data_IF_080675080067
#
_entry.id   IF_080675080067
#
_cell.length_a   1.000
_cell.length_b   1.000
_cell.length_c   1.000
_cell.angle_alpha   90.00
_cell.angle_beta   90.00
_cell.angle_gamma   90.00
#
_symmetry.space_group_name_H-M   'P 1'
#
loop_
_entity.id
_entity.type
_entity.pdbx_description
1 polymer ?
#
# COMPACT_ATOMS: atom_id res chain seq x y z
N UNK A 1 -29.04 28.55 -22.84
CA UNK A 1 -29.36 27.22 -22.61
C UNK A 1 -28.82 26.51 -21.75
N UNK A 2 -29.14 25.89 -20.48
CA UNK A 2 -28.65 26.01 -19.16
C UNK A 2 -27.83 24.75 -19.23
N UNK A 3 -26.53 24.94 -19.27
CA UNK A 3 -25.38 24.48 -18.91
C UNK A 3 -25.39 23.38 -18.11
N UNK A 4 -25.87 23.95 -17.08
CA UNK A 4 -25.63 22.71 -15.67
C UNK A 4 -27.20 21.73 -15.58
N UNK A 5 -28.17 21.90 -16.41
CA UNK A 5 -29.18 21.05 -16.74
C UNK A 5 -28.61 20.21 -17.86
N UNK A 6 -28.06 20.32 -18.71
CA UNK A 6 -26.95 19.77 -19.82
C UNK A 6 -26.29 18.23 -19.25
N UNK A 7 -25.71 19.19 -18.26
CA UNK A 7 -24.69 18.40 -17.61
C UNK A 7 -25.07 17.21 -16.51
N UNK A 8 -26.06 17.69 -15.99
CA UNK A 8 -27.23 17.03 -15.14
C UNK A 8 -27.31 15.54 -16.01
N UNK A 9 -28.36 16.05 -17.02
CA UNK A 9 -28.77 14.87 -17.48
C UNK A 9 -27.75 13.71 -18.16
N UNK A 10 -26.52 14.62 -18.52
CA UNK A 10 -25.34 13.67 -19.29
C UNK A 10 -25.14 12.72 -17.92
N UNK A 11 -24.47 13.19 -17.08
CA UNK A 11 -24.35 12.60 -15.64
C UNK A 11 -25.44 11.27 -15.14
N UNK A 12 -26.40 11.72 -15.74
CA UNK A 12 -27.93 10.63 -15.02
C UNK A 12 -28.03 9.48 -16.44
N UNK A 13 -27.51 9.58 -17.59
CA UNK A 13 -27.86 8.81 -18.77
C UNK A 13 -26.30 7.91 -17.93
N UNK A 14 -25.52 8.41 -17.89
CA UNK A 14 -23.86 7.62 -17.61
C UNK A 14 -23.94 6.63 -16.65
N UNK A 15 -24.76 6.99 -15.08
CA UNK A 15 -25.34 6.42 -14.12
C UNK A 15 -26.52 4.90 -15.08
N UNK A 16 -27.23 5.59 -15.65
CA UNK A 16 -28.90 4.54 -15.78
C UNK A 16 -27.44 3.60 -16.73
N UNK A 17 -26.71 3.81 -17.74
CA UNK A 17 -25.92 2.91 -18.77
C UNK A 17 -25.43 2.40 -17.90
N UNK A 18 -24.70 2.89 -16.99
CA UNK A 18 -23.38 1.60 -16.60
C UNK A 18 -24.16 0.78 -15.38
N UNK A 19 -25.69 1.01 -14.54
CA UNK A 19 -26.63 -0.02 -14.11
C UNK A 19 -26.46 -0.88 -14.79
N UNK A 20 -27.39 -0.50 -16.04
CA UNK A 20 -28.04 -1.50 -16.95
C UNK A 20 -27.15 -2.83 -17.63
N UNK A 21 -25.86 -2.07 -17.96
CA UNK A 21 -24.76 -2.70 -18.89
C UNK A 21 -23.94 -3.29 -17.97
N UNK A 22 -24.15 -3.00 -16.49
CA UNK A 22 -22.99 -3.97 -15.37
C UNK A 22 -23.75 -5.28 -15.55
N UNK A 23 -25.30 -5.65 -15.36
CA UNK A 23 -26.00 -6.86 -15.89
C UNK A 23 -25.62 -7.71 -16.75
N UNK A 24 -24.82 -7.23 -17.75
CA UNK A 24 -24.08 -8.31 -18.83
C UNK A 24 -23.68 -9.74 -18.35
N UNK A 25 -24.00 -10.66 -19.07
CA UNK A 25 -23.58 -11.97 -18.83
C UNK A 25 -21.91 -12.03 -19.66
N UNK A 26 -21.04 -10.43 -20.33
CA UNK A 26 -20.20 -11.21 -21.36
C UNK A 26 -19.36 -9.63 -20.39
N UNK A 27 -18.46 -10.47 -19.89
CA UNK A 27 -17.16 -9.87 -19.51
C UNK A 27 -16.93 -8.55 -19.66
N UNK A 28 -16.31 -8.58 -21.34
CA UNK A 28 -15.71 -7.95 -22.39
C UNK A 28 -16.59 -6.38 -21.80
N UNK A 29 -18.05 -6.65 -21.84
CA UNK A 29 -19.49 -5.44 -22.28
C UNK A 29 -18.88 -4.99 -20.47
N UNK A 30 -18.82 -5.57 -19.69
CA UNK A 30 -18.69 -4.95 -18.12
C UNK A 30 -17.60 -4.09 -17.91
N UNK A 31 -16.42 -4.66 -18.84
CA UNK A 31 -14.69 -3.97 -18.73
C UNK A 31 -15.01 -2.82 -19.35
N UNK A 32 -15.81 -2.87 -20.43
CA UNK A 32 -15.81 -1.69 -21.67
C UNK A 32 -16.72 -0.37 -20.62
N UNK A 33 -17.90 -0.93 -19.56
CA UNK A 33 -19.08 0.03 -19.24
C UNK A 33 -18.14 0.48 -17.70
N UNK A 34 -17.38 -0.25 -17.38
CA UNK A 34 -16.58 0.16 -16.10
C UNK A 34 -15.10 1.32 -16.63
N UNK A 35 -14.74 1.23 -17.66
CA UNK A 35 -13.89 1.81 -18.24
C UNK A 35 -15.34 3.37 -18.87
N UNK A 36 -15.90 3.69 -19.30
CA UNK A 36 -16.55 4.31 -19.53
C UNK A 36 -17.27 5.44 -18.49
N UNK A 37 -17.43 4.77 -17.25
CA UNK A 37 -18.07 4.99 -16.14
C UNK A 37 -16.70 5.87 -15.31
N UNK A 38 -15.34 5.36 -15.61
CA UNK A 38 -14.24 5.85 -14.44
C UNK A 38 -14.04 7.14 -15.88
N UNK A 39 -14.02 7.19 -16.94
CA UNK A 39 -13.33 8.07 -17.41
C UNK A 39 -14.42 9.58 -18.03
N UNK A 40 -15.73 9.21 -17.61
CA UNK A 40 -16.97 9.79 -17.04
C UNK A 40 -16.59 10.64 -16.03
N UNK A 41 -16.48 10.12 -14.98
CA UNK A 41 -17.01 10.83 -13.36
C UNK A 41 -15.58 11.02 -12.89
N UNK A 42 -13.98 10.47 -13.29
CA UNK A 42 -12.75 10.70 -13.43
C UNK A 42 -12.23 11.91 -12.35
N UNK A 43 -12.70 13.00 -12.75
CA UNK A 43 -12.89 14.42 -12.01
C UNK A 43 -13.62 15.06 -11.25
N UNK A 44 -14.91 14.03 -11.47
CA UNK A 44 -15.75 14.93 -10.43
C UNK A 44 -15.71 13.73 -8.86
N UNK A 45 -15.87 15.05 -7.76
CA UNK A 45 -15.88 14.81 -6.53
C UNK A 45 -17.47 14.17 -5.93
N UNK A 46 -18.37 13.28 -6.39
CA UNK A 46 -19.52 13.22 -6.15
C UNK A 46 -19.39 12.05 -5.10
N UNK A 47 -20.50 12.11 -4.12
CA UNK A 47 -20.40 10.16 -3.07
C UNK A 47 -21.46 10.08 -3.34
N UNK A 48 -22.66 10.45 -3.98
CA UNK A 48 -23.69 9.22 -4.83
C UNK A 48 -23.11 8.49 -5.75
N UNK A 49 -22.30 9.68 -6.33
CA UNK A 49 -22.03 8.70 -7.75
C UNK A 49 -20.83 7.70 -7.60
N UNK A 50 -20.16 7.66 -6.60
CA UNK A 50 -19.34 6.87 -5.95
C UNK A 50 -19.34 5.66 -5.57
N UNK A 51 -20.98 6.17 -4.31
CA UNK A 51 -21.76 4.86 -3.67
C UNK A 51 -22.34 3.71 -4.96
N UNK A 52 -22.59 4.86 -6.17
CA UNK A 52 -23.32 3.89 -7.05
C UNK A 52 -22.40 3.35 -8.04
N UNK A 53 -21.15 3.47 -8.28
CA UNK A 53 -20.26 2.76 -8.64
C UNK A 53 -19.74 1.35 -7.72
N UNK A 54 -19.63 1.63 -6.80
CA UNK A 54 -19.34 0.72 -5.58
C UNK A 54 -20.67 -0.48 -5.57
N UNK A 55 -21.43 -0.10 -5.46
CA UNK A 55 -22.84 -0.70 -5.42
C UNK A 55 -23.20 -1.88 -6.59
N UNK A 56 -22.94 -1.06 -7.65
CA UNK A 56 -23.34 -2.00 -8.86
C UNK A 56 -22.32 -2.19 -9.42
N UNK A 57 -21.67 -2.61 -9.13
CA UNK A 57 -19.83 -3.56 -9.85
C UNK A 57 -20.46 -4.41 -9.85
N UNK A 58 -19.89 -5.03 -11.51
CA UNK A 58 -20.54 -5.88 -12.09
C UNK A 58 -19.82 -7.41 -11.28
N UNK A 59 -20.44 -8.28 -11.12
CA UNK A 59 -19.90 -9.46 -9.76
C UNK A 59 -18.77 -10.33 -10.70
N UNK A 60 -19.26 -11.09 -11.85
CA UNK A 60 -18.15 -11.41 -12.78
C UNK A 60 -17.37 -10.61 -12.95
N UNK A 61 -16.97 -9.85 -12.90
CA UNK A 61 -15.65 -8.81 -13.16
C UNK A 61 -14.93 -8.73 -11.92
N UNK A 62 -16.02 -8.74 -10.75
CA UNK A 62 -15.35 -8.44 -9.16
C UNK A 62 -14.40 -10.22 -9.05
N UNK A 63 -15.45 -10.84 -9.30
CA UNK A 63 -14.70 -12.23 -9.11
C UNK A 63 -13.93 -12.91 -9.96
N UNK A 64 -13.36 -12.27 -11.27
CA UNK A 64 -12.18 -12.38 -12.04
C UNK A 64 -11.31 -11.85 -11.38
N UNK A 65 -11.52 -10.76 -10.60
CA UNK A 65 -10.38 -9.90 -9.98
C UNK A 65 -9.87 -10.68 -8.96
N UNK A 66 -10.47 -11.43 -7.74
CA UNK A 66 -10.57 -12.11 -6.87
C UNK A 66 -9.43 -13.12 -7.39
N UNK A 67 -10.00 -13.77 -8.45
CA UNK A 67 -9.09 -15.34 -8.72
C UNK A 67 -7.77 -15.21 -9.20
N UNK A 68 -8.00 -13.61 -10.09
CA UNK A 68 -6.13 -13.17 -10.28
C UNK A 68 -5.67 -13.00 -8.88
N UNK A 69 -6.28 -12.39 -7.49
CA UNK A 69 -5.66 -11.90 -6.74
C UNK A 69 -5.48 -13.31 -5.87
N UNK A 70 -5.64 -14.57 -6.18
CA UNK A 70 -5.21 -15.53 -5.43
C UNK A 70 -4.53 -16.81 -6.86
N UNK A 71 -3.51 -16.07 -7.64
CA UNK A 71 -2.44 -16.21 -8.17
C UNK A 71 -2.88 -17.43 -9.83
N UNK A 72 -4.61 -16.99 -9.48
CA UNK A 72 -4.69 -17.94 -11.22
C UNK A 72 -4.22 -16.40 -12.61
N UNK A 73 -3.45 -17.20 -13.63
CA UNK A 73 -3.14 -16.25 -14.43
C UNK A 73 -4.43 -17.17 -16.03
N UNK A 74 -4.87 -18.25 -15.87
CA UNK A 74 -5.32 -18.61 -16.97
C UNK A 74 -6.79 -17.82 -16.86
N UNK A 75 -6.75 -17.04 -17.19
CA UNK A 75 -7.88 -15.98 -16.89
C UNK A 75 -7.81 -15.17 -18.59
N UNK A 76 -8.88 -15.24 -19.51
CA UNK A 76 -8.66 -14.45 -20.47
C UNK A 76 -8.61 -12.92 -20.34
N UNK A 77 -7.72 -12.25 -21.10
CA UNK A 77 -7.36 -10.79 -21.29
C UNK A 77 -6.91 -11.14 -19.83
N UNK A 78 -5.67 -11.21 -19.41
CA UNK A 78 -5.34 -11.34 -17.79
C UNK A 78 -4.97 -9.61 -17.66
N UNK A 79 -4.11 -9.09 -18.65
CA UNK A 79 -3.24 -7.99 -18.60
C UNK A 79 -4.08 -7.33 -18.45
N UNK A 80 -5.03 -6.99 -19.52
CA UNK A 80 -6.15 -5.76 -19.60
C UNK A 80 -6.79 -5.95 -18.75
N UNK A 81 -6.68 -7.09 -17.55
CA UNK A 81 -7.98 -7.18 -16.26
C UNK A 81 -6.95 -6.97 -15.24
N UNK A 82 -5.86 -6.76 -15.00
CA UNK A 82 -4.80 -6.05 -14.03
C UNK A 82 -5.18 -4.44 -14.40
N UNK A 83 -4.31 -4.05 -15.37
CA UNK A 83 -5.01 -3.01 -15.66
C UNK A 83 -5.83 -1.96 -15.36
N UNK A 84 -6.94 -2.62 -15.67
CA UNK A 84 -8.89 -2.04 -15.58
C UNK A 84 -8.95 -2.19 -14.00
N UNK A 85 -8.24 -3.35 -12.98
CA UNK A 85 -8.04 -3.03 -11.88
C UNK A 85 -7.65 -1.89 -11.17
N UNK A 86 -6.26 -1.68 -11.58
CA UNK A 86 -5.77 -0.47 -10.90
C UNK A 86 -6.42 0.88 -11.16
N UNK A 87 -7.30 0.93 -12.66
CA UNK A 87 -7.96 2.18 -12.45
C UNK A 87 -9.22 2.01 -12.09
N UNK A 88 -10.03 0.91 -11.50
CA UNK A 88 -10.35 0.88 -10.63
C UNK A 88 -10.53 1.25 -9.02
N UNK A 89 -9.25 0.91 -8.95
CA UNK A 89 -9.11 1.08 -7.37
C UNK A 89 -8.74 2.43 -7.34
N UNK A 90 -7.84 3.14 -8.30
CA UNK A 90 -7.42 4.30 -8.72
C UNK A 90 -8.54 5.19 -8.33
N UNK A 91 -9.76 5.28 -9.09
CA UNK A 91 -10.94 5.81 -9.48
C UNK A 91 -11.69 5.65 -7.91
N UNK A 92 -12.17 4.64 -7.28
CA UNK A 92 -12.60 4.23 -5.71
C UNK A 92 -11.48 5.15 -4.70
N UNK A 93 -10.37 5.15 -4.75
CA UNK A 93 -9.68 5.97 -3.89
C UNK A 93 -9.01 7.74 -4.61
N UNK A 94 -9.85 8.22 -5.44
CA UNK A 94 -9.62 9.35 -5.99
C UNK A 94 -9.39 10.32 -5.59
N UNK A 95 -10.59 10.18 -4.06
CA UNK A 95 -11.44 11.14 -3.07
C UNK A 95 -11.52 10.62 -1.78
N UNK A 96 -11.82 10.83 -0.76
CA UNK A 96 -12.17 10.29 0.33
C UNK A 96 -13.92 9.76 0.53
N UNK A 97 -14.55 9.80 -0.09
CA UNK A 97 -15.95 9.31 -0.34
C UNK A 97 -16.15 7.92 0.22
N UNK A 98 -14.81 7.21 -0.09
CA UNK A 98 -15.32 5.60 0.04
C UNK A 98 -14.21 4.86 1.06
N UNK A 99 -13.72 5.57 2.11
CA UNK A 99 -12.57 5.33 2.62
C UNK A 99 -13.10 4.45 3.58
N UNK A 100 -14.17 4.56 4.05
CA UNK A 100 -14.74 3.66 5.06
C UNK A 100 -15.99 2.61 4.65
N UNK A 101 -15.91 2.47 3.65
CA UNK A 101 -17.04 1.96 2.83
C UNK A 101 -16.39 0.14 2.87
N UNK A 102 -17.22 -0.57 2.99
CA UNK A 102 -16.72 -1.80 3.31
C UNK A 102 -17.01 -2.69 2.23
N UNK A 103 -17.42 -2.40 1.10
CA UNK A 103 -17.24 -3.08 -0.22
C UNK A 103 -15.95 -2.53 -0.66
N UNK A 104 -15.80 -1.25 -0.71
CA UNK A 104 -14.90 -0.49 -1.17
C UNK A 104 -13.16 -1.15 -0.60
N UNK A 105 -13.17 -1.42 1.01
CA UNK A 105 -12.38 -2.18 1.71
C UNK A 105 -11.60 -3.35 1.11
N UNK A 106 -12.95 -4.41 0.03
CA UNK A 106 -12.24 -5.52 -0.13
C UNK A 106 -11.64 -5.56 -1.29
N UNK A 107 -11.57 -4.13 -1.94
CA UNK A 107 -10.82 -4.30 -3.34
C UNK A 107 -9.33 -3.24 -2.52
N UNK A 108 -9.45 -3.07 -1.24
CA UNK A 108 -8.05 -3.33 -1.36
C UNK A 108 -6.90 -4.36 -0.75
N UNK A 109 -8.06 -5.14 -0.51
CA UNK A 109 -6.95 -7.06 0.07
C UNK A 109 -6.77 -7.78 -1.24
N UNK A 110 -7.79 -7.05 -2.31
CA UNK A 110 -6.99 -7.49 -3.93
C UNK A 110 -6.01 -7.22 -4.37
N UNK A 111 -6.08 -5.94 -3.97
CA UNK A 111 -4.70 -5.24 -4.78
C UNK A 111 -3.64 -5.33 -3.85
N UNK A 112 -3.76 -5.75 -2.14
CA UNK A 112 -2.74 -6.49 -1.89
C UNK A 112 -1.89 -7.48 -2.18
N UNK A 113 -3.04 -8.44 -2.37
CA UNK A 113 -2.45 -9.90 -2.50
C UNK A 113 -1.88 -9.52 -3.91
N UNK A 114 -2.95 -9.25 -5.14
CA UNK A 114 -2.55 -9.18 -6.47
C UNK A 114 -1.07 -8.58 -6.94
N UNK A 115 -0.90 -7.56 -5.88
CA UNK A 115 0.87 -7.05 -6.02
C UNK A 115 1.64 -8.30 -5.76
N UNK A 116 1.34 -9.07 -4.48
CA UNK A 116 2.23 -10.29 -4.12
C UNK A 116 2.73 -11.26 -4.80
N UNK A 117 1.26 -11.52 -6.04
CA UNK A 117 1.02 -13.18 -6.70
C UNK A 117 1.40 -13.10 -7.85
N UNK A 118 1.51 -11.76 -8.47
CA UNK A 118 1.35 -11.45 -10.01
C UNK A 118 2.82 -11.07 -10.52
N UNK A 119 2.99 -11.44 -11.56
CA UNK A 119 4.35 -10.55 -12.55
C UNK A 119 3.68 -9.02 -12.72
N UNK A 120 5.17 -8.18 -12.56
CA UNK A 120 4.82 -6.74 -12.56
C UNK A 120 4.35 -6.31 -13.95
N UNK A 121 3.58 -5.41 -14.05
CA UNK A 121 3.42 -4.75 -15.35
C UNK A 121 4.06 -3.21 -15.44
N UNK A 122 5.11 -3.03 -16.66
CA UNK A 122 5.25 -1.95 -17.07
C UNK A 122 5.07 -1.41 -17.35
N UNK A 123 3.41 -0.77 -17.89
CA UNK A 123 2.98 0.43 -18.59
C UNK A 123 2.56 1.13 -18.07
N UNK A 124 1.68 1.16 -16.66
CA UNK A 124 0.77 1.94 -15.79
C UNK A 124 1.45 3.05 -15.42
N UNK A 125 0.19 4.03 -15.19
CA UNK A 125 0.60 5.63 -14.53
C UNK A 125 0.26 5.14 -13.09
N UNK A 126 2.19 4.98 -12.80
CA UNK A 126 2.16 5.04 -11.58
C UNK A 126 1.83 6.28 -10.21
N UNK A 127 1.55 7.32 -11.07
CA UNK A 127 1.23 8.72 -10.05
C UNK A 127 0.36 8.88 -9.70
N UNK A 128 -1.05 8.96 -10.06
CA UNK A 128 -2.52 8.44 -10.12
C UNK A 128 -2.30 7.04 -9.29
N UNK A 129 -1.84 6.09 -9.21
CA UNK A 129 -2.00 5.16 -8.25
C UNK A 129 -1.30 5.29 -7.01
N UNK A 130 -0.23 6.10 -6.90
CA UNK A 130 1.04 6.56 -5.54
C UNK A 130 -0.04 7.36 -4.76
N UNK A 131 -1.07 8.57 -5.79
CA UNK A 131 -1.70 9.45 -5.08
C UNK A 131 -3.19 9.05 -4.34
N UNK A 132 -4.03 7.57 -5.11
CA UNK A 132 -5.37 7.30 -4.69
C UNK A 132 -4.89 6.39 -3.58
N UNK A 133 -3.29 5.65 -3.19
CA UNK A 133 -3.17 5.05 -2.16
C UNK A 133 -3.10 5.60 -0.50
N UNK A 134 -2.45 6.99 -0.86
CA UNK A 134 -2.11 8.20 -0.06
C UNK A 134 -3.87 8.29 0.29
N UNK A 135 -4.83 8.86 -0.53
CA UNK A 135 -6.25 8.86 -0.29
C UNK A 135 -6.36 8.02 0.98
N UNK A 136 -6.73 6.20 0.25
CA UNK A 136 -7.07 4.96 0.69
C UNK A 136 -6.61 4.99 2.08
N UNK A 137 -5.19 5.00 2.38
CA UNK A 137 -4.41 5.15 4.00
C UNK A 137 -4.34 6.36 4.72
N UNK A 138 -5.55 7.13 4.30
CA UNK A 138 -5.44 8.54 4.93
C UNK A 138 -6.87 7.92 6.46
N UNK A 139 -7.06 6.77 5.92
CA UNK A 139 -8.09 5.81 7.09
C UNK A 139 -7.50 4.88 7.73
N UNK A 140 -7.21 5.22 8.75
CA UNK A 140 -6.32 4.10 9.96
C UNK A 140 -6.64 2.68 9.85
N UNK A 141 -7.68 1.96 9.96
CA UNK A 141 -7.96 1.12 9.50
C UNK A 141 -7.74 0.26 8.27
N UNK A 142 -7.34 1.21 6.76
CA UNK A 142 -6.85 0.71 5.83
C UNK A 142 -5.42 0.45 5.97
N UNK A 143 -4.84 1.86 6.64
CA UNK A 143 -3.30 1.26 6.66
C UNK A 143 -2.63 0.23 7.79
N UNK A 144 -4.11 -0.43 8.46
CA UNK A 144 -3.71 -2.05 9.07
C UNK A 144 -3.64 -2.77 8.08
N UNK A 145 -4.42 -2.69 6.84
CA UNK A 145 -4.10 -3.72 5.72
C UNK A 145 -3.03 -3.98 5.53
N UNK A 146 -2.42 -2.78 4.85
CA UNK A 146 -1.34 -2.16 4.25
C UNK A 146 0.04 -3.10 4.98
N UNK A 147 -0.07 -2.54 6.50
CA UNK A 147 0.74 -3.05 7.45
C UNK A 147 1.19 -4.49 7.25
N UNK A 148 -0.21 -5.31 7.56
CA UNK A 148 -0.72 -7.02 7.75
C UNK A 148 -0.44 -7.25 6.45
N UNK A 149 0.00 -6.81 5.45
CA UNK A 149 0.29 -7.68 3.97
C UNK A 149 1.31 -6.95 3.23
N UNK A 150 2.34 -6.36 4.38
CA UNK A 150 3.71 -5.73 4.08
C UNK A 150 3.44 -5.04 2.41
N UNK A 151 2.24 -4.31 2.40
CA UNK A 151 1.86 -3.91 0.97
C UNK A 151 3.17 -2.66 0.33
N UNK A 152 3.30 -2.12 1.03
CA UNK A 152 4.69 -0.75 1.25
C UNK A 152 5.94 -2.14 0.15
N UNK A 153 6.69 -2.83 0.92
CA UNK A 153 7.82 -3.56 0.32
C UNK A 153 6.85 -4.36 -1.00
N UNK A 154 5.95 -4.91 -0.87
CA UNK A 154 5.17 -5.72 -2.41
C UNK A 154 5.28 -4.54 -3.56
N UNK A 155 4.15 -3.26 -3.16
CA UNK A 155 4.63 -2.16 -4.01
C UNK A 155 5.75 -1.74 -4.66
N UNK A 156 6.66 -1.85 -4.13
CA UNK A 156 8.36 -1.20 -3.84
C UNK A 156 8.86 -2.42 -5.40
N UNK A 157 8.80 -3.67 -4.76
CA UNK A 157 9.23 -4.88 -5.77
C UNK A 157 8.43 -4.93 -7.07
N UNK A 158 7.03 -4.64 -6.46
CA UNK A 158 5.97 -4.71 -7.94
C UNK A 158 6.04 -3.54 -9.00
N UNK A 159 6.19 -2.61 -8.44
CA UNK A 159 6.48 -1.46 -9.90
C UNK A 159 7.76 -0.89 -9.55
N UNK A 160 8.93 -1.52 -9.21
CA UNK A 160 10.18 -1.06 -9.52
C UNK A 160 10.54 -0.16 -9.31
N UNK A 161 10.60 0.66 -7.95
CA UNK A 161 9.95 2.08 -7.60
C UNK A 161 11.70 3.05 -7.88
N UNK A 162 12.57 1.91 -7.46
CA UNK A 162 13.95 2.26 -7.32
C UNK A 162 14.09 2.63 -8.65
N UNK A 163 13.64 2.20 -9.86
CA UNK A 163 14.16 3.44 -11.69
C UNK A 163 13.25 4.21 -11.80
N UNK A 164 12.14 4.60 -10.83
CA UNK A 164 11.46 5.64 -11.20
C UNK A 164 11.90 6.83 -10.50
N UNK A 165 11.36 8.22 -10.72
CA UNK A 165 10.90 9.32 -10.12
C UNK A 165 10.29 9.84 -8.74
N UNK A 166 9.27 8.58 -8.74
CA UNK A 166 8.62 8.71 -7.28
C UNK A 166 8.97 7.85 -6.26
N UNK A 167 10.37 7.79 -6.21
CA UNK A 167 11.22 7.40 -4.82
C UNK A 167 10.77 8.21 -3.74
N UNK A 168 10.86 9.09 -4.03
CA UNK A 168 10.60 9.98 -2.55
C UNK A 168 9.03 10.20 -2.45
N UNK A 169 7.99 10.06 -3.34
CA UNK A 169 6.35 10.33 -2.96
C UNK A 169 6.07 8.87 -2.58
N UNK A 170 7.11 7.81 -2.67
CA UNK A 170 6.76 6.54 -2.00
C UNK A 170 7.38 6.45 -0.37
N UNK A 171 8.52 7.18 -0.23
CA UNK A 171 9.04 7.52 1.18
C UNK A 171 7.94 8.19 1.83
N UNK A 172 7.89 9.39 1.56
CA UNK A 172 6.07 10.02 2.40
C UNK A 172 5.04 9.29 2.60
N UNK A 173 4.68 8.41 1.59
CA UNK A 173 3.60 7.44 1.91
C UNK A 173 3.65 6.16 2.74
N UNK A 174 5.10 5.68 2.77
CA UNK A 174 5.60 4.59 3.59
C UNK A 174 5.22 5.69 4.94
N UNK A 175 5.95 6.59 5.41
CA UNK A 175 5.93 7.13 7.13
C UNK A 175 4.34 7.29 7.34
N UNK A 176 3.38 7.90 6.06
CA UNK A 176 1.98 8.24 6.74
C UNK A 176 1.65 6.64 7.35
N UNK A 177 1.42 5.57 6.33
CA UNK A 177 1.39 4.05 6.87
C UNK A 177 1.86 3.68 7.85
N UNK A 178 3.01 3.65 7.95
CA UNK A 178 3.91 3.48 9.13
C UNK A 178 3.36 4.00 10.84
N UNK A 179 3.17 5.50 10.18
CA UNK A 179 2.88 6.80 11.54
C UNK A 179 0.95 6.00 11.83
N UNK A 180 0.98 4.51 11.90
CA UNK A 180 -0.85 4.53 12.76
C UNK A 180 -0.51 4.58 14.01
N UNK A 181 -1.97 5.36 14.00
CA UNK A 181 -2.79 5.70 15.39
C UNK A 181 -2.60 4.35 16.69
N UNK A 182 -1.81 4.70 17.59
CA UNK A 182 -1.93 3.57 18.49
C UNK A 182 -3.07 3.07 19.17
N UNK A 183 -4.13 3.76 18.67
CA UNK A 183 -5.09 3.03 19.29
C UNK A 183 -5.83 1.56 18.35
N UNK A 184 -5.02 1.70 17.23
CA UNK A 184 -5.14 0.24 16.30
C UNK A 184 -4.06 -0.63 16.19
N UNK A 185 -3.62 -0.40 17.53
CA UNK A 185 -2.04 -1.50 17.48
C UNK A 185 -2.89 -2.96 17.56
N UNK A 186 -3.89 -2.99 18.24
CA UNK A 186 -4.36 -4.47 18.58
C UNK A 186 -4.49 -4.74 17.28
N UNK A 187 -4.88 -4.13 15.82
CA UNK A 187 -5.40 -4.70 14.73
C UNK A 187 -4.26 -5.77 14.31
N UNK A 188 -3.08 -5.28 13.95
CA UNK A 188 -1.66 -6.03 13.75
C UNK A 188 -1.85 -7.05 14.32
N UNK A 189 -1.00 -8.09 13.58
CA UNK A 189 -1.08 -9.23 13.68
C UNK A 189 0.72 -9.73 13.28
N UNK A 190 0.94 -10.15 14.98
CA UNK A 190 2.72 -10.33 14.87
C UNK A 190 3.12 -11.62 14.09
N UNK A 191 2.71 -12.64 13.47
CA UNK A 191 2.89 -13.18 12.97
C UNK A 191 3.10 -12.98 11.26
N UNK A 192 2.25 -11.64 10.87
CA UNK A 192 2.32 -11.36 9.61
C UNK A 192 3.25 -10.15 9.71
N UNK A 193 3.74 -9.66 10.95
CA UNK A 193 4.61 -8.50 11.26
C UNK A 193 6.30 -9.00 10.99
N UNK A 194 6.29 -10.48 11.65
CA UNK A 194 7.50 -11.34 11.92
C UNK A 194 7.85 -11.69 10.51
N UNK A 195 6.73 -12.00 9.44
CA UNK A 195 7.39 -12.39 8.13
C UNK A 195 7.66 -11.11 7.84
N UNK A 196 6.90 -9.84 7.66
CA UNK A 196 7.45 -9.09 6.97
C UNK A 196 8.26 -8.03 7.31
N UNK A 197 8.84 -8.04 8.45
CA UNK A 197 10.34 -7.42 9.09
C UNK A 197 11.19 -8.67 8.46
N UNK A 198 11.26 -9.55 8.31
CA UNK A 198 12.44 -10.71 8.26
C UNK A 198 12.04 -10.72 6.14
N UNK A 199 11.11 -10.44 5.92
CA UNK A 199 11.70 -10.08 4.03
C UNK A 199 12.09 -8.57 3.91
N UNK A 200 11.93 -7.59 3.97
CA UNK A 200 12.65 -6.27 4.39
C UNK A 200 14.15 -6.36 4.96
N UNK A 201 14.43 -7.11 5.83
CA UNK A 201 15.57 -7.13 5.97
C UNK A 201 16.55 -8.49 4.87
N UNK A 202 15.82 -9.29 4.91
CA UNK A 202 16.71 -10.30 3.56
C UNK A 202 17.18 -9.41 2.53
N UNK A 203 16.60 -8.36 2.07
CA UNK A 203 16.66 -7.43 0.70
C UNK A 203 17.08 -6.50 1.57
N UNK A 204 17.44 -5.99 2.83
CA UNK A 204 18.35 -4.95 2.98
C UNK A 204 19.80 -4.68 3.13
N UNK A 205 20.02 -6.02 3.32
CA UNK A 205 21.27 -6.39 3.00
C UNK A 205 22.18 -6.41 1.78
N UNK A 206 21.53 -5.83 0.60
CA UNK A 206 21.89 -6.08 -0.58
C UNK A 206 22.42 -4.13 -1.34
N UNK A 207 22.65 -3.39 -0.11
CA UNK A 207 23.29 -1.75 -0.64
C UNK A 207 21.90 -0.81 -1.23
N UNK A 208 20.74 -1.59 -1.27
CA UNK A 208 19.89 -1.02 -1.58
C UNK A 208 19.07 -0.28 -0.30
N UNK A 209 18.80 1.45 -0.71
CA UNK A 209 19.22 1.89 0.62
C UNK A 209 17.95 2.30 0.84
N UNK A 210 16.92 2.23 -0.44
CA UNK A 210 15.67 2.68 -0.06
C UNK A 210 14.82 1.38 0.88
N UNK A 211 14.78 0.10 0.62
CA UNK A 211 14.99 -1.17 1.86
C UNK A 211 15.35 -0.75 3.05
N UNK A 212 16.81 -0.15 3.62
CA UNK A 212 16.89 0.55 4.64
C UNK A 212 16.21 1.54 5.30
N UNK A 213 15.68 2.43 4.10
CA UNK A 213 14.86 3.43 4.69
C UNK A 213 13.42 2.78 5.43
N UNK A 214 12.56 1.61 4.57
CA UNK A 214 11.80 1.27 4.96
C UNK A 214 11.70 0.42 6.36
N UNK A 215 12.76 -0.49 6.46
CA UNK A 215 13.30 -1.22 7.59
C UNK A 215 13.21 -0.50 8.88
N UNK A 216 14.14 0.82 8.63
CA UNK A 216 14.09 1.69 9.84
C UNK A 216 12.27 2.16 10.64
N UNK A 217 11.64 2.59 9.26
CA UNK A 217 10.68 3.03 9.37
C UNK A 217 9.50 1.98 10.20
N UNK A 218 9.60 0.84 9.69
CA UNK A 218 9.06 -0.71 9.92
C UNK A 218 9.66 -0.36 11.73
N UNK A 219 10.89 -0.21 11.74
CA UNK A 219 11.19 0.00 13.23
C UNK A 219 10.52 0.50 14.07
N UNK A 220 10.81 1.51 14.00
CA UNK A 220 10.24 2.50 14.09
C UNK A 220 8.93 2.68 14.80
N UNK A 221 8.02 2.35 14.04
CA UNK A 221 6.40 1.75 14.35
C UNK A 221 6.56 0.94 15.22
N UNK A 222 7.07 -0.12 14.97
CA UNK A 222 6.99 -1.18 16.12
C UNK A 222 7.79 -1.18 18.07
N UNK A 223 8.40 0.02 17.48
CA UNK A 223 9.46 0.63 18.71
C UNK A 223 8.04 1.23 19.50
N UNK A 224 7.54 2.31 18.55
CA UNK A 224 6.50 3.49 19.32
C UNK A 224 5.36 2.61 19.50
N UNK A 225 4.46 1.36 18.70
CA UNK A 225 3.55 0.49 19.74
C UNK A 225 4.14 -0.11 20.42
N UNK A 226 5.43 -0.21 20.63
CA UNK A 226 5.62 -1.33 21.75
C UNK A 226 4.98 -3.31 21.71
N UNK A 227 5.24 -3.37 20.17
CA UNK A 227 5.61 -4.74 19.78
C UNK A 227 7.18 -5.24 19.04
N UNK A 228 7.98 -4.78 19.62
CA UNK A 228 9.43 -5.64 19.68
C UNK A 228 9.55 -6.71 19.82
N UNK A 229 8.92 -6.87 21.33
CA UNK A 229 8.85 -8.49 21.80
C UNK A 229 7.98 -9.28 21.31
N UNK A 230 7.11 -8.78 20.67
CA UNK A 230 6.05 -9.74 19.89
C UNK A 230 6.28 -9.91 18.35
N UNK A 231 7.39 -9.24 18.08
CA UNK A 231 8.23 -10.00 16.06
C UNK A 231 9.25 -10.10 16.57
N UNK A 232 9.49 -11.62 16.01
CA UNK A 232 10.33 -11.76 15.79
C UNK A 232 11.25 -11.57 15.10
N UNK A 233 12.96 -11.36 14.95
CA UNK A 233 13.77 -11.21 13.51
C UNK A 233 15.04 -11.58 13.93
N UNK A 234 16.23 -11.74 13.29
CA UNK A 234 17.48 -11.92 13.46
C UNK A 234 18.45 -10.67 14.03
N UNK A 235 18.78 -10.55 15.76
CA UNK A 235 19.49 -9.08 15.77
C UNK A 235 20.57 -9.09 15.03
N UNK A 236 20.86 -10.19 14.66
CA UNK A 236 22.50 -10.56 13.88
C UNK A 236 22.28 -9.40 12.83
N UNK A 237 21.84 -9.55 11.68
CA UNK A 237 21.14 -9.20 10.44
C UNK A 237 20.83 -7.86 11.07
N UNK A 238 19.94 -7.38 11.95
CA UNK A 238 19.31 -5.91 12.06
C UNK A 238 21.22 -5.16 12.60
N UNK A 239 21.63 -6.01 13.47
CA UNK A 239 23.12 -4.96 13.41
C UNK A 239 23.91 -4.44 12.30
N UNK A 240 24.08 -5.57 11.10
CA UNK A 240 24.49 -5.68 9.72
C UNK A 240 24.01 -4.13 9.26
N UNK A 241 22.84 -4.20 9.20
CA UNK A 241 22.06 -3.08 8.33
C UNK A 241 22.05 -1.63 9.14
N UNK A 242 21.95 -2.09 10.23
CA UNK A 242 22.49 -0.44 10.67
C UNK A 242 23.85 -0.01 11.04
N UNK A 243 24.79 -0.89 11.01
CA UNK A 243 26.44 -0.30 10.28
C UNK A 243 26.34 0.21 9.11
N UNK A 244 25.52 -0.56 8.50
CA UNK A 244 25.63 -0.49 7.08
C UNK A 244 24.68 0.74 6.84
N UNK A 245 23.95 0.95 7.49
CA UNK A 245 22.80 2.71 7.19
C UNK A 245 24.27 3.64 7.82
N UNK A 246 24.78 3.41 9.11
CA UNK A 246 25.67 4.75 9.80
C UNK A 246 26.65 4.51 8.77
N UNK A 247 27.44 3.84 8.23
CA UNK A 247 28.37 3.91 7.33
C UNK A 247 28.02 4.91 6.26
N UNK A 248 27.16 4.60 5.77
CA UNK A 248 26.21 5.16 4.56
C UNK A 248 25.75 6.80 4.60
N UNK A 249 25.34 6.80 6.26
CA UNK A 249 25.37 8.02 6.45
C UNK A 249 26.61 9.21 6.60
N UNK A 250 27.48 8.70 6.85
CA UNK A 250 29.02 9.17 7.72
C UNK A 250 29.15 9.66 6.06
N UNK A 251 29.39 8.85 5.13
CA UNK A 251 29.73 9.04 3.83
C UNK A 251 28.73 10.08 3.11
N UNK A 252 28.00 10.69 3.07
CA UNK A 252 27.02 11.79 2.65
C UNK A 252 27.15 13.09 3.35
N UNK A 253 27.44 13.01 4.97
CA UNK A 253 27.29 14.09 5.42
C UNK A 253 28.98 14.10 6.20
N UNK A 254 29.82 14.18 4.94
CA UNK A 254 31.12 14.97 5.34
C UNK A 254 30.96 16.44 6.88
N UNK A 255 30.03 16.98 6.87
CA UNK A 255 29.86 18.01 7.80
C UNK A 255 29.90 17.53 9.09
N UNK A 256 30.02 18.17 10.07
CA UNK A 256 30.10 17.53 11.57
C UNK A 256 28.57 17.79 12.71
N UNK A 257 27.43 17.93 11.65
CA UNK A 257 26.35 18.25 12.85
C UNK A 257 25.43 16.34 12.94
N UNK A 258 26.79 15.27 12.36
CA UNK A 258 26.19 14.26 12.56
C UNK A 258 26.03 13.25 13.56
N UNK A 259 27.10 13.67 14.57
CA UNK A 259 26.88 13.30 16.57
C UNK A 259 25.33 13.80 16.86
N UNK A 260 25.16 14.84 16.11
CA UNK A 260 23.59 15.48 17.04
C UNK A 260 22.85 14.92 16.61
N UNK A 261 22.37 14.41 15.39
CA UNK A 261 21.31 13.65 14.35
C UNK A 261 21.52 11.95 15.01
N UNK A 262 22.88 11.36 15.11
CA UNK A 262 22.55 9.66 15.55
C UNK A 262 22.43 9.91 17.14
N UNK A 263 22.36 10.67 17.60
CA UNK A 263 22.02 10.87 19.24
C UNK A 263 20.63 10.66 19.28
N UNK A 264 19.91 11.52 18.24
CA UNK A 264 18.23 11.28 17.92
C UNK A 264 17.72 10.02 17.10
N UNK A 265 18.20 9.20 16.27
CA UNK A 265 18.24 8.25 15.46
C UNK A 265 18.63 6.63 16.27
N UNK A 266 19.43 7.07 17.49
CA UNK A 266 20.10 5.46 18.35
C UNK A 266 19.27 5.93 20.01
N UNK A 267 17.85 6.63 20.18
CA UNK A 267 17.35 7.02 21.49
C UNK A 267 16.72 6.19 21.64
N UNK A 268 15.58 5.38 19.82
CA UNK A 268 15.34 4.21 20.31
C UNK A 268 15.73 2.76 20.37
N UNK A 269 16.60 3.21 20.12
CA UNK A 269 18.04 1.80 20.14
C UNK A 269 18.83 1.54 21.06
N UNK A 270 18.58 2.71 22.16
CA UNK A 270 19.31 2.23 23.66
C UNK A 270 18.24 1.46 24.52
N UNK A 271 16.78 1.18 23.75
CA UNK A 271 15.89 0.10 24.22
C UNK A 271 16.64 -1.21 23.83
N UNK A 272 17.60 -1.57 22.39
CA UNK A 272 17.64 -2.67 22.13
C UNK A 272 18.55 -2.58 23.15
N UNK A 273 19.57 -1.66 23.25
CA UNK A 273 20.94 -2.22 24.17
C UNK A 273 20.28 -2.75 25.50
N UNK A 274 19.30 -2.28 25.89
CA UNK A 274 18.14 -2.85 27.34
C UNK A 274 17.78 -4.44 27.19
N UNK A 275 17.38 -4.89 25.54
CA UNK A 275 16.54 -5.95 25.04
C UNK A 275 17.98 -7.09 25.61
N UNK A 276 19.12 -6.61 24.63
CA UNK A 276 20.25 -7.26 24.62
C UNK A 276 20.95 -8.05 26.00
N UNK A 277 20.73 -7.13 26.80
CA UNK A 277 21.06 -7.52 28.33
C UNK A 277 19.90 -8.05 28.93
N UNK A 278 18.86 -7.94 28.42
CA UNK A 278 18.06 -9.08 29.20
C UNK A 278 17.88 -10.36 28.91
N UNK A 279 18.31 -10.52 27.23
CA UNK A 279 18.47 -11.59 26.59
C UNK A 279 19.39 -12.05 26.95
N UNK A 280 20.92 -12.42 27.02
CA UNK A 280 22.01 -12.22 27.13
C UNK A 280 22.16 -12.45 28.78
N UNK A 281 21.01 -12.20 29.96
CA UNK A 281 21.13 -12.25 31.06
C UNK A 281 20.06 -13.65 31.49
N UNK A 282 19.18 -13.67 30.65
CA UNK A 282 18.32 -14.65 30.77
C UNK A 282 18.89 -16.32 29.62
N UNK A 283 19.24 -15.73 29.38
CA UNK A 283 20.15 -17.31 28.85
C UNK A 283 21.75 -17.67 29.27
N UNK A 284 21.90 -16.79 30.85
CA UNK A 284 23.01 -17.65 32.08
C UNK A 284 22.06 -17.60 33.12
N UNK A 285 20.95 -18.06 33.28
CA UNK A 285 20.22 -18.14 34.36
C UNK A 285 19.57 -19.51 34.14
#
# INVERSE_FOLDING_TARGET
>A
MDYNKVYRQQNQRACEDYIRNTHSNDSSTQMEEVRHFISHFVTQNDPEVDLLFIQFFPIELYGEFFYMSEGQTNIDRYQEKIILFFDVFTFIYRNPNLVTDSKAKCFILRFLKLIQTCDPITDYNLDTLITSISVCVSYDPNKVMFINENGMFNIYNYFKISGTTLVNEFGVMCHQIYNLDRTHFSSLIPAKLTKSVNQIMAVSTSDQKEFQGLMITVLGMLSRLKLLDDVEFDVTQLFDISISVFINSMHEVRDSLLLVHLQKYFAPFSIVHDIKLKSILLKNL
#
